data_IF_154566574343
#
_entry.id   IF_154566574343
#
_cell.length_a   1.000
_cell.length_b   1.000
_cell.length_c   1.000
_cell.angle_alpha   90.00
_cell.angle_beta   90.00
_cell.angle_gamma   90.00
#
_symmetry.space_group_name_H-M   'P 1'
#
loop_
_entity.id
_entity.type
_entity.pdbx_description
1 polymer ?
#
# COMPACT_ATOMS: atom_id res chain seq x y z
N UNK A 1 19.42 17.48 -14.01
CA UNK A 1 18.13 17.26 -12.53
C UNK A 1 19.49 17.88 -11.65
N UNK A 2 19.56 18.95 -10.60
CA UNK A 2 20.10 19.63 -9.54
C UNK A 2 20.62 18.84 -8.25
N UNK A 3 21.90 19.26 -8.10
CA UNK A 3 22.25 18.04 -6.74
C UNK A 3 21.18 18.53 -5.48
N UNK A 4 20.39 19.96 -5.84
CA UNK A 4 19.23 20.25 -4.09
C UNK A 4 18.26 19.52 -4.17
N UNK A 5 17.93 19.02 -5.94
CA UNK A 5 16.58 18.73 -5.99
C UNK A 5 16.74 17.07 -5.39
N UNK A 6 18.03 16.54 -5.71
CA UNK A 6 18.17 15.38 -5.28
C UNK A 6 18.23 15.18 -4.35
N UNK A 7 18.96 15.82 -3.12
CA UNK A 7 19.02 15.82 -2.02
C UNK A 7 17.58 16.37 -1.17
N UNK A 8 16.55 17.18 -1.58
CA UNK A 8 15.21 17.69 -1.30
C UNK A 8 14.73 15.76 -1.34
N UNK A 9 14.15 15.44 -2.26
CA UNK A 9 13.61 14.39 -2.53
C UNK A 9 14.20 13.15 -1.22
N UNK A 10 15.39 13.04 -1.58
CA UNK A 10 15.76 11.80 -0.64
C UNK A 10 15.73 12.00 1.21
N UNK A 11 15.90 13.48 1.67
CA UNK A 11 15.23 13.60 2.66
C UNK A 11 14.09 13.73 3.26
N UNK A 12 13.47 13.92 2.27
CA UNK A 12 11.81 13.75 2.18
C UNK A 12 10.94 12.56 2.29
N UNK A 13 12.19 11.55 1.67
CA UNK A 13 11.80 9.94 1.42
C UNK A 13 12.10 9.57 3.00
N UNK A 14 12.84 9.97 3.48
CA UNK A 14 14.15 9.08 3.89
C UNK A 14 12.55 8.57 5.34
N UNK A 15 12.07 8.90 5.78
CA UNK A 15 10.74 8.00 6.98
C UNK A 15 9.91 7.01 5.84
N UNK A 16 10.39 7.26 4.51
CA UNK A 16 9.65 6.10 3.84
C UNK A 16 10.78 4.59 3.78
N UNK A 17 11.89 5.25 3.17
CA UNK A 17 12.89 4.50 3.54
C UNK A 17 12.80 3.66 4.78
N UNK A 18 12.98 4.29 5.75
CA UNK A 18 12.75 2.93 7.15
C UNK A 18 11.83 2.06 6.85
N UNK A 19 10.42 2.89 6.39
CA UNK A 19 9.12 1.78 6.68
C UNK A 19 9.38 1.13 5.66
N UNK A 20 9.79 1.17 4.57
CA UNK A 20 9.91 0.14 3.09
C UNK A 20 10.76 -0.64 3.04
N UNK A 21 11.68 -0.84 3.84
CA UNK A 21 12.95 -1.35 3.50
C UNK A 21 12.45 -2.29 5.16
N UNK A 22 11.93 -2.06 6.24
CA UNK A 22 11.89 -2.82 7.20
C UNK A 22 10.71 -3.92 7.18
N UNK A 23 9.56 -3.69 6.17
CA UNK A 23 8.08 -4.23 5.41
C UNK A 23 8.45 -5.15 4.82
N UNK A 24 9.03 -4.21 3.76
CA UNK A 24 10.02 -4.99 1.72
C UNK A 24 10.89 -6.41 2.79
N UNK A 25 11.47 -6.23 4.17
CA UNK A 25 12.24 -7.11 4.22
C UNK A 25 11.29 -8.18 4.33
N UNK A 26 9.88 -7.96 6.05
CA UNK A 26 9.61 -8.78 6.58
C UNK A 26 8.47 -9.59 4.98
N UNK A 27 8.20 -8.84 4.23
CA UNK A 27 7.06 -9.82 2.92
C UNK A 27 8.53 -10.75 2.25
N UNK A 28 9.31 -10.17 2.00
CA UNK A 28 10.31 -11.54 1.46
C UNK A 28 10.93 -12.27 2.37
N UNK A 29 10.82 -12.09 3.29
CA UNK A 29 11.02 -12.93 4.78
C UNK A 29 10.15 -13.99 4.27
N UNK A 30 8.88 -13.97 4.55
CA UNK A 30 7.51 -14.72 4.20
C UNK A 30 7.56 -15.08 3.32
N UNK A 31 7.74 -14.66 2.33
CA UNK A 31 7.99 -14.98 0.86
C UNK A 31 8.39 -16.32 0.41
N UNK A 32 10.15 -16.47 0.66
CA UNK A 32 10.81 -17.46 0.69
C UNK A 32 10.91 -18.23 1.56
N UNK A 33 10.13 -18.26 3.08
CA UNK A 33 9.76 -19.29 3.63
C UNK A 33 8.00 -20.02 3.52
N UNK A 34 7.21 -19.46 3.17
CA UNK A 34 6.38 -20.01 3.26
C UNK A 34 5.21 -19.45 2.07
N UNK A 35 5.72 -19.13 1.28
CA UNK A 35 5.36 -19.14 -0.54
C UNK A 35 5.51 -20.18 -1.33
N UNK A 36 5.91 -21.07 -1.12
CA UNK A 36 6.64 -22.55 -1.57
C UNK A 36 6.98 -22.92 -2.90
N UNK A 37 7.65 -21.81 -2.92
CA UNK A 37 8.30 -20.85 -4.73
C UNK A 37 9.12 -21.31 -4.81
N UNK A 38 9.70 -22.31 -5.89
CA UNK A 38 11.34 -22.29 -6.10
C UNK A 38 11.83 -21.16 -6.58
N UNK A 39 12.86 -20.16 -6.21
CA UNK A 39 13.46 -18.72 -6.87
C UNK A 39 13.16 -17.92 -6.46
N UNK A 40 12.51 -17.81 -4.75
CA UNK A 40 11.64 -16.75 -4.08
C UNK A 40 12.32 -15.17 -4.47
N UNK A 41 13.63 -15.17 -4.42
CA UNK A 41 14.75 -13.96 -4.84
C UNK A 41 14.31 -13.06 -6.50
N UNK A 42 14.26 -14.08 -7.15
CA UNK A 42 13.47 -13.73 -8.60
C UNK A 42 11.52 -13.33 -8.60
N UNK A 43 10.98 -13.86 -7.98
CA UNK A 43 9.74 -13.72 -7.90
C UNK A 43 8.96 -12.61 -6.58
N UNK A 44 10.48 -12.46 -5.50
CA UNK A 44 10.52 -11.08 -4.85
C UNK A 44 10.77 -9.90 -5.98
N UNK A 45 11.95 -9.97 -6.36
CA UNK A 45 12.11 -9.02 -7.37
C UNK A 45 11.10 -8.94 -8.33
N UNK A 46 10.30 -9.47 -9.24
CA UNK A 46 9.41 -9.72 -10.41
C UNK A 46 8.16 -8.76 -9.42
N UNK A 47 7.86 -9.47 -8.15
CA UNK A 47 6.28 -8.94 -7.60
C UNK A 47 6.86 -7.55 -7.03
N UNK A 48 7.55 -7.06 -6.42
CA UNK A 48 7.95 -5.85 -5.96
C UNK A 48 8.42 -4.44 -6.91
N UNK A 49 8.76 -5.10 -7.80
CA UNK A 49 8.96 -4.15 -9.47
C UNK A 49 7.83 -3.85 -10.14
N UNK A 50 7.09 -4.50 -10.30
CA UNK A 50 5.50 -4.59 -10.94
C UNK A 50 4.53 -4.46 -9.98
N UNK A 51 4.19 -4.60 -8.65
CA UNK A 51 2.99 -4.00 -8.04
C UNK A 51 3.77 -3.42 -6.68
N UNK A 52 3.25 -2.27 -6.63
CA UNK A 52 4.29 -1.80 -5.50
C UNK A 52 3.20 -1.27 -4.42
N UNK A 53 2.71 -2.10 -3.74
CA UNK A 53 1.02 -2.37 -3.24
C UNK A 53 2.03 -3.48 -1.82
N UNK A 54 2.06 -2.41 -0.48
CA UNK A 54 2.45 -3.13 0.96
C UNK A 54 1.55 -4.13 0.76
N UNK A 55 0.62 -3.76 1.20
CA UNK A 55 -0.90 -4.92 1.59
C UNK A 55 -0.94 -6.18 0.64
N UNK A 56 -0.71 -5.70 -1.05
CA UNK A 56 -0.54 -6.74 -1.92
C UNK A 56 0.14 -7.78 -2.10
N UNK A 57 1.58 -6.84 -1.60
CA UNK A 57 2.69 -8.11 -1.53
C UNK A 57 2.95 -9.04 -0.41
N UNK A 58 2.16 -9.11 0.90
CA UNK A 58 1.81 -9.74 1.95
C UNK A 58 0.46 -10.97 2.07
N UNK A 59 -0.33 -10.35 0.84
CA UNK A 59 -1.38 -11.42 0.88
C UNK A 59 -1.03 -12.11 -0.53
N UNK A 60 0.08 -11.97 -1.12
CA UNK A 60 0.43 -12.88 -2.57
C UNK A 60 0.92 -14.24 -1.87
N UNK A 61 1.85 -14.16 -1.11
CA UNK A 61 2.31 -15.04 -0.21
C UNK A 61 0.81 -16.58 -0.09
N UNK A 62 0.38 -15.72 0.74
CA UNK A 62 -1.15 -16.70 0.91
C UNK A 62 -1.90 -17.20 -0.55
N UNK A 63 -1.82 -16.15 -0.92
CA UNK A 63 -2.37 -16.81 -2.36
C UNK A 63 -1.19 -18.09 -3.02
N UNK A 64 -0.30 -17.75 -3.07
CA UNK A 64 0.91 -18.67 -4.02
C UNK A 64 0.87 -19.72 -3.07
N UNK A 65 0.25 -20.13 -1.75
CA UNK A 65 0.17 -21.20 -0.82
C UNK A 65 -0.84 -21.93 -1.21
N UNK A 66 -2.40 -21.18 -1.01
CA UNK A 66 -3.51 -21.50 -0.91
C UNK A 66 -3.71 -21.77 -2.26
N UNK A 67 -3.40 -21.27 -3.33
CA UNK A 67 -3.78 -22.02 -4.91
C UNK A 67 -5.24 -20.71 -5.32
N UNK A 68 -5.10 -19.73 -4.41
CA UNK A 68 -6.39 -18.82 -4.49
C UNK A 68 -6.59 -19.05 -6.11
N UNK A 69 -8.17 -19.09 -6.52
CA UNK A 69 -9.25 -18.67 -7.76
C UNK A 69 -8.55 -17.16 -8.11
N UNK A 70 -8.19 -17.14 -9.36
CA UNK A 70 -7.51 -16.17 -10.16
C UNK A 70 -8.83 -15.07 -10.17
N UNK A 71 -10.37 -15.00 -10.47
CA UNK A 71 -11.08 -14.15 -9.85
C UNK A 71 -11.23 -13.78 -8.54
N UNK A 72 -10.63 -14.12 -7.22
CA UNK A 72 -10.96 -13.50 -6.20
C UNK A 72 -9.79 -12.96 -5.90
N UNK A 73 -8.49 -13.61 -6.48
CA UNK A 73 -7.39 -12.24 -6.70
C UNK A 73 -7.29 -11.26 -7.90
N UNK A 74 -8.17 -11.08 -8.45
CA UNK A 74 -8.29 -9.83 -9.02
C UNK A 74 -8.99 -9.36 -8.27
N UNK A 75 -10.54 -9.90 -7.85
CA UNK A 75 -11.79 -9.04 -7.15
C UNK A 75 -11.03 -7.92 -6.09
N UNK A 76 -10.02 -9.17 -5.03
CA UNK A 76 -9.57 -8.36 -3.64
C UNK A 76 -8.18 -7.36 -3.91
N UNK A 77 -7.27 -7.68 -5.19
CA UNK A 77 -6.54 -6.54 -5.79
C UNK A 77 -7.06 -5.48 -6.22
N UNK A 78 -8.10 -4.98 -7.08
CA UNK A 78 -8.96 -4.24 -7.03
C UNK A 78 -9.83 -3.37 -6.19
N UNK A 79 -10.22 -4.24 -4.81
CA UNK A 79 -10.43 -3.71 -3.74
C UNK A 79 -9.82 -2.86 -3.21
N UNK A 80 -8.55 -3.62 -3.06
CA UNK A 80 -7.39 -3.06 -2.05
C UNK A 80 -6.96 -1.77 -2.43
N UNK A 81 -6.31 -1.89 -3.85
CA UNK A 81 -6.10 -0.93 -4.51
C UNK A 81 -6.58 0.69 -5.33
N UNK A 82 -8.11 0.46 -4.89
CA UNK A 82 -9.01 1.48 -5.93
C UNK A 82 -8.86 2.50 -5.31
N UNK A 83 -8.03 2.49 -4.04
CA UNK A 83 -7.58 4.08 -3.38
C UNK A 83 -6.37 4.49 -4.35
N UNK A 84 -5.59 3.60 -4.50
CA UNK A 84 -4.33 4.38 -5.69
C UNK A 84 -4.85 5.18 -6.41
N UNK A 85 -6.29 4.56 -6.96
CA UNK A 85 -6.79 5.26 -8.30
C UNK A 85 -7.26 6.78 -7.56
N UNK A 86 -8.05 6.49 -6.67
CA UNK A 86 -8.24 7.62 -6.18
C UNK A 86 -7.52 8.88 -5.82
N UNK A 87 -6.10 8.37 -5.69
CA UNK A 87 -4.84 9.54 -5.67
C UNK A 87 -4.40 9.93 -6.95
N UNK A 88 -4.05 9.29 -7.95
CA UNK A 88 -4.01 8.97 -9.05
C UNK A 88 -4.87 10.51 -9.64
N UNK A 89 -6.06 10.14 -9.49
CA UNK A 89 -7.07 11.19 -10.03
C UNK A 89 -7.28 12.30 -8.90
N UNK A 90 -6.72 12.38 -8.19
CA UNK A 90 -6.69 14.26 -7.52
C UNK A 90 -5.37 14.63 -7.62
N UNK A 91 -4.37 14.60 -8.25
CA UNK A 91 -3.01 14.69 -9.02
C UNK A 91 -2.78 14.84 -10.31
N UNK A 92 -3.84 14.22 -11.01
CA UNK A 92 -3.95 14.26 -12.36
C UNK A 92 -3.73 15.57 -13.31
N UNK A 93 -4.34 16.80 -12.55
CA UNK A 93 -4.19 18.30 -12.89
C UNK A 93 -2.67 18.62 -13.11
N UNK A 94 -2.26 18.19 -12.09
CA UNK A 94 -0.61 18.38 -11.26
C UNK A 94 0.62 17.96 -12.40
N UNK A 95 -0.46 16.38 -13.02
CA UNK A 95 0.83 15.95 -14.01
C UNK A 95 -0.09 16.06 -15.85
N UNK A 96 -0.54 17.15 -15.41
CA UNK A 96 -1.12 17.66 -16.51
C UNK A 96 -0.22 17.77 -17.89
N UNK A 97 0.39 17.64 -19.10
CA UNK A 97 1.22 18.29 -19.85
C UNK A 97 2.61 17.40 -20.15
N UNK A 98 2.48 16.02 -19.23
CA UNK A 98 3.47 15.39 -18.98
C UNK A 98 3.54 14.22 -20.23
N UNK A 99 4.44 13.40 -20.57
CA UNK A 99 4.32 12.30 -21.45
C UNK A 99 3.69 11.41 -20.90
N UNK A 100 2.77 10.32 -21.64
CA UNK A 100 2.32 9.16 -20.80
C UNK A 100 2.78 8.05 -20.13
N UNK A 101 4.61 7.56 -20.05
CA UNK A 101 4.64 6.87 -19.55
C UNK A 101 5.36 7.47 -18.39
N UNK A 102 5.46 8.36 -18.58
CA UNK A 102 5.90 9.16 -16.67
C UNK A 102 5.20 9.23 -16.69
N UNK A 103 3.64 9.51 -16.64
CA UNK A 103 2.78 9.63 -16.14
C UNK A 103 1.78 8.58 -15.69
N UNK A 104 2.45 7.48 -16.67
CA UNK A 104 1.76 6.00 -15.81
C UNK A 104 2.53 5.65 -15.00
N UNK A 105 3.88 5.69 -15.12
CA UNK A 105 4.64 5.61 -13.79
C UNK A 105 4.25 6.07 -12.53
N UNK A 106 3.74 7.68 -12.50
CA UNK A 106 3.95 8.15 -11.24
C UNK A 106 2.79 7.54 -11.09
N UNK A 107 2.14 7.15 -11.68
CA UNK A 107 0.38 6.83 -11.48
C UNK A 107 0.64 5.50 -10.58
N UNK A 108 1.10 4.41 -11.70
CA UNK A 108 1.54 3.05 -10.64
C UNK A 108 2.09 2.95 -9.64
N UNK A 109 2.80 4.16 -9.15
CA UNK A 109 4.42 4.11 -8.15
C UNK A 109 3.37 4.88 -6.93
N UNK A 110 2.17 5.11 -7.13
CA UNK A 110 1.33 5.77 -5.77
C UNK A 110 1.28 4.88 -4.67
N UNK A 111 1.27 5.05 -3.58
CA UNK A 111 1.60 4.43 -2.29
C UNK A 111 0.70 5.66 -1.29
N UNK A 112 -0.01 5.13 0.03
CA UNK A 112 -0.18 6.14 0.60
C UNK A 112 0.78 7.29 0.99
N UNK A 113 2.43 6.42 1.12
CA UNK A 113 3.25 7.89 1.75
C UNK A 113 3.88 8.57 0.29
N UNK A 114 3.91 7.93 -0.72
CA UNK A 114 4.00 8.44 -1.72
C UNK A 114 3.39 9.67 -2.13
N UNK A 115 2.05 9.30 -1.95
CA UNK A 115 0.98 10.29 -2.31
C UNK A 115 0.88 11.53 -1.42
N UNK A 116 1.44 11.29 0.16
CA UNK A 116 1.61 12.29 1.07
C UNK A 116 2.89 13.32 0.85
N UNK A 117 3.73 12.22 0.43
CA UNK A 117 5.27 13.26 -0.43
C UNK A 117 4.66 14.04 -1.60
N UNK A 118 4.27 13.74 -2.15
CA UNK A 118 3.75 14.19 -3.52
C UNK A 118 2.52 15.55 -3.21
N UNK A 119 1.72 15.24 -2.49
CA UNK A 119 0.74 16.43 -2.34
C UNK A 119 1.27 17.23 -1.44
N UNK A 120 2.38 17.33 -0.14
CA UNK A 120 3.12 17.95 0.72
C UNK A 120 4.01 19.02 -0.44
N UNK A 121 4.39 18.20 -1.54
CA UNK A 121 5.54 18.71 -2.87
C UNK A 121 6.08 19.75 -2.01
N UNK A 122 7.20 19.60 -0.89
CA UNK A 122 8.51 19.85 -0.56
C UNK A 122 9.96 20.29 -1.58
N UNK A 123 9.89 21.24 -2.88
CA UNK A 123 10.85 21.12 -3.59
C UNK A 123 11.84 22.49 -3.67
N UNK A 124 12.93 22.52 -3.71
CA UNK A 124 13.50 23.94 -3.83
C UNK A 124 12.93 24.91 -4.84
N UNK A 125 12.98 26.13 -4.46
CA UNK A 125 13.02 27.34 -5.57
C UNK A 125 13.42 27.39 -6.74
N UNK A 126 12.59 27.46 -8.21
CA UNK A 126 13.40 27.31 -9.31
C UNK A 126 13.51 25.95 -10.50
N UNK A 127 13.24 24.96 -8.74
CA UNK A 127 13.18 23.06 -9.39
C UNK A 127 11.63 23.33 -9.46
N UNK A 128 11.45 21.89 -10.67
CA UNK A 128 10.26 21.35 -11.40
C UNK A 128 9.90 20.48 -10.01
N UNK A 129 8.17 20.73 -9.89
CA UNK A 129 7.88 19.58 -9.03
C UNK A 129 7.72 18.58 -9.94
N UNK A 130 7.30 18.36 -10.87
CA UNK A 130 7.42 17.20 -11.91
C UNK A 130 8.48 16.24 -11.26
N UNK A 131 9.70 16.91 -11.64
CA UNK A 131 11.32 16.04 -11.28
C UNK A 131 11.20 15.87 -9.80
N UNK A 132 10.77 16.56 -8.94
CA UNK A 132 10.87 16.20 -7.15
C UNK A 132 9.59 14.69 -7.25
N UNK A 133 8.27 14.99 -7.83
CA UNK A 133 7.55 14.11 -7.78
C UNK A 133 7.94 12.45 -8.35
N UNK A 134 8.71 12.94 -9.70
CA UNK A 134 9.42 11.66 -10.42
C UNK A 134 10.55 10.91 -9.67
N UNK A 135 11.07 11.82 -8.85
CA UNK A 135 12.45 11.28 -7.71
C UNK A 135 11.85 10.64 -6.73
N UNK A 136 10.80 10.94 -5.87
CA UNK A 136 10.19 10.54 -4.73
C UNK A 136 10.00 9.42 -4.98
N UNK A 137 9.05 9.24 -6.51
CA UNK A 137 8.28 7.94 -7.04
C UNK A 137 9.60 6.92 -6.75
N UNK A 138 10.72 7.52 -7.61
CA UNK A 138 11.42 6.13 -7.90
C UNK A 138 12.32 5.83 -6.49
N UNK A 139 12.58 6.53 -5.75
CA UNK A 139 13.21 6.73 -4.99
C UNK A 139 12.30 5.47 -3.68
N UNK A 140 10.73 5.75 -3.56
CA UNK A 140 9.91 4.86 -2.69
C UNK A 140 10.34 3.44 -3.70
N UNK A 141 9.85 3.99 -4.15
CA UNK A 141 9.97 2.31 -5.23
C UNK A 141 11.36 1.34 -5.23
N UNK A 142 12.25 2.01 -5.24
CA UNK A 142 13.84 1.48 -5.01
C UNK A 142 13.39 1.00 -4.10
N UNK A 143 13.20 1.66 -2.63
CA UNK A 143 13.32 1.18 -1.11
C UNK A 143 12.61 0.07 -1.02
N UNK A 144 11.26 0.09 -1.61
CA UNK A 144 10.31 -1.05 -1.65
C UNK A 144 11.07 -2.21 -2.68
N UNK A 145 11.65 -2.35 -4.08
CA UNK A 145 11.98 -3.51 -4.22
C UNK A 145 13.52 -3.88 -3.96
N UNK A 146 14.19 -3.29 -3.35
CA UNK A 146 15.55 -3.85 -2.42
C UNK A 146 15.07 -4.37 -1.12
N UNK A 147 14.17 -3.83 -0.12
CA UNK A 147 13.74 -4.39 0.76
C UNK A 147 12.80 -5.78 0.67
N UNK A 148 12.18 -6.11 -0.12
CA UNK A 148 11.48 -7.28 -0.78
C UNK A 148 12.38 -7.98 -1.15
N UNK A 149 13.35 -7.97 -1.87
CA UNK A 149 14.61 -8.74 -2.32
C UNK A 149 15.78 -8.93 -1.48
N UNK A 150 15.74 -8.43 -0.30
CA UNK A 150 17.10 -8.55 0.80
C UNK A 150 16.29 -9.93 1.36
N UNK A 151 15.47 -9.09 1.64
CA UNK A 151 14.24 -10.13 2.54
C UNK A 151 13.95 -11.24 2.06
N UNK A 152 13.89 -11.65 0.41
CA UNK A 152 13.92 -12.83 0.11
C UNK A 152 15.14 -13.77 0.45
N UNK A 153 16.07 -13.29 -0.25
CA UNK A 153 17.62 -13.34 0.16
C UNK A 153 17.88 -14.00 1.72
N UNK A 154 17.46 -12.88 3.13
CA UNK A 154 17.76 -13.20 4.11
C UNK A 154 16.83 -14.00 4.47
N UNK A 155 15.48 -14.50 4.02
CA UNK A 155 14.49 -15.44 4.47
C UNK A 155 15.13 -16.97 3.47
N UNK A 156 15.95 -17.12 2.84
CA UNK A 156 16.10 -18.22 2.48
C UNK A 156 17.30 -19.16 3.29
N UNK A 157 18.07 -18.24 3.96
CA UNK A 157 19.36 -18.26 4.76
C UNK A 157 19.30 -18.38 6.35
N UNK A 158 18.14 -17.98 6.42
CA UNK A 158 18.17 -18.02 8.39
C UNK A 158 17.66 -19.09 8.82
N UNK A 159 18.07 -19.56 9.47
CA UNK A 159 17.71 -21.08 10.70
C UNK A 159 16.48 -20.89 11.22
N UNK A 160 16.09 -19.41 11.90
CA UNK A 160 15.03 -19.85 12.72
C UNK A 160 13.49 -19.90 12.28
N UNK A 161 12.64 -19.94 13.35
CA UNK A 161 11.45 -19.94 12.97
C UNK A 161 10.76 -18.66 12.37
N UNK A 162 9.81 -18.38 11.03
CA UNK A 162 9.11 -17.48 11.16
C UNK A 162 7.58 -16.88 12.01
N UNK A 163 7.36 -17.78 13.12
CA UNK A 163 6.29 -17.71 13.76
C UNK A 163 5.54 -16.64 14.13
N UNK A 164 6.78 -15.23 14.43
CA UNK A 164 6.59 -14.20 14.66
C UNK A 164 6.27 -13.20 13.63
N UNK A 165 6.84 -13.79 12.03
CA UNK A 165 6.75 -12.71 11.29
C UNK A 165 5.82 -13.10 10.37
N UNK A 166 4.85 -13.84 10.72
CA UNK A 166 3.61 -14.09 10.47
C UNK A 166 2.09 -13.11 10.65
N UNK A 167 3.28 -12.77 12.32
CA UNK A 167 2.09 -11.46 12.93
C UNK A 167 2.27 -9.71 12.06
N UNK A 168 3.73 -9.98 11.35
CA UNK A 168 4.24 -8.39 10.81
C UNK A 168 2.76 -7.90 10.09
N UNK A 169 1.98 -9.08 9.09
CA UNK A 169 0.80 -8.07 8.25
C UNK A 169 0.06 -8.22 9.22
N UNK A 170 -0.40 -8.82 10.62
CA UNK A 170 -1.73 -8.32 11.21
C UNK A 170 -0.99 -6.88 12.07
N UNK A 171 0.43 -7.05 12.78
CA UNK A 171 0.28 -5.73 13.18
C UNK A 171 0.75 -4.40 12.36
N UNK A 172 0.80 -4.36 10.80
CA UNK A 172 0.99 -3.57 9.65
C UNK A 172 -0.59 -2.89 9.66
N UNK A 173 -1.58 -4.24 9.48
CA UNK A 173 -2.92 -3.50 9.37
C UNK A 173 -3.44 -2.64 10.55
N UNK A 174 -3.18 -3.43 11.90
CA UNK A 174 -3.42 -2.66 13.29
C UNK A 174 -2.76 -1.04 13.34
N UNK A 175 -1.49 -0.72 12.94
CA UNK A 175 -1.08 0.26 12.73
C UNK A 175 -1.41 0.71 11.63
N UNK A 176 -2.05 1.13 10.49
CA UNK A 176 -2.69 1.54 9.85
C UNK A 176 -4.05 2.05 10.24
N UNK A 177 -4.68 1.19 10.84
CA UNK A 177 -5.97 1.13 11.61
C UNK A 177 -5.86 2.41 12.18
N UNK A 178 -4.55 2.07 13.46
CA UNK A 178 -5.03 2.83 14.09
C UNK A 178 -4.43 4.45 13.46
N UNK A 179 -3.53 4.37 12.95
CA UNK A 179 -3.39 5.70 12.51
C UNK A 179 -4.37 6.85 11.71
N UNK A 180 -5.07 6.11 11.32
CA UNK A 180 -6.24 6.28 10.43
C UNK A 180 -7.28 6.60 11.55
N UNK A 181 -7.22 5.62 12.67
CA UNK A 181 -7.96 6.10 13.24
C UNK A 181 -8.01 7.71 14.64
N UNK A 182 -6.82 8.14 14.20
CA UNK A 182 -6.12 9.37 14.73
C UNK A 182 -6.94 10.98 14.37
N UNK A 183 -7.67 10.66 12.94
CA UNK A 183 -8.24 11.67 12.69
C UNK A 183 -9.50 11.36 12.97
N UNK A 184 -10.06 12.28 13.41
CA UNK A 184 -11.23 12.35 14.00
C UNK A 184 -12.69 12.02 12.85
N UNK A 185 -11.74 12.66 11.38
CA UNK A 185 -12.88 12.05 10.52
C UNK A 185 -13.31 11.09 9.39
N UNK A 186 -12.06 9.80 10.30
CA UNK A 186 -12.33 8.73 9.95
C UNK A 186 -12.39 7.40 10.61
N UNK A 187 -12.72 7.88 11.53
CA UNK A 187 -13.36 7.33 13.52
C UNK A 187 -14.73 6.58 12.86
N UNK A 188 -15.46 7.32 12.15
CA UNK A 188 -16.89 7.00 11.85
C UNK A 188 -16.78 5.75 10.57
N UNK A 189 -15.66 5.84 9.52
CA UNK A 189 -15.59 4.98 8.51
C UNK A 189 -15.11 3.61 9.31
N UNK A 190 -14.12 4.01 9.98
CA UNK A 190 -13.13 2.92 10.75
C UNK A 190 -14.12 1.98 11.55
N UNK A 191 -14.93 2.18 12.09
CA UNK A 191 -16.30 2.10 12.90
C UNK A 191 -17.18 1.08 12.29
N UNK A 192 -17.72 1.71 10.93
CA UNK A 192 -18.46 1.12 10.15
C UNK A 192 -17.64 -0.08 9.52
N UNK A 193 -16.13 -0.29 9.12
CA UNK A 193 -15.54 -1.13 8.77
C UNK A 193 -15.47 -2.11 9.82
N UNK A 194 -14.98 -1.99 10.70
CA UNK A 194 -15.17 -3.30 12.01
C UNK A 194 -16.22 -4.04 12.17
N UNK A 195 -17.09 -3.19 12.24
CA UNK A 195 -18.58 -3.50 12.47
C UNK A 195 -19.36 -4.32 11.30
N UNK A 196 -18.67 -3.85 9.81
CA UNK A 196 -18.98 -4.90 9.20
C UNK A 196 -18.05 -6.06 8.97
N UNK A 197 -16.97 -6.36 9.44
CA UNK A 197 -15.95 -7.41 9.41
C UNK A 197 -16.54 -8.53 10.68
N UNK A 198 -17.54 -7.51 11.57
CA UNK A 198 -17.55 -8.67 12.31
C UNK A 198 -18.87 -9.22 11.81
N UNK A 199 -19.59 -8.64 11.47
CA UNK A 199 -21.18 -9.24 11.26
C UNK A 199 -20.83 -10.01 9.84
N UNK A 200 -19.90 -9.76 8.99
CA UNK A 200 -19.72 -10.87 8.06
C UNK A 200 -19.04 -12.27 9.11
N UNK A 201 -18.02 -12.06 9.58
CA UNK A 201 -17.41 -12.91 10.12
C UNK A 201 -18.37 -13.98 11.25
N UNK A 202 -19.59 -13.25 11.78
CA UNK A 202 -20.63 -14.34 12.72
C UNK A 202 -21.64 -14.99 11.37
N UNK A 203 -21.86 -14.34 9.61
CA UNK A 203 -22.81 -14.89 8.95
C UNK A 203 -22.15 -15.94 7.97
N UNK A 204 -20.25 -15.81 7.79
CA UNK A 204 -19.64 -16.57 6.69
C UNK A 204 -18.73 -17.32 7.15
N UNK A 205 -18.17 -18.15 6.77
CA UNK A 205 -16.84 -19.08 7.11
C UNK A 205 -15.34 -17.97 6.67
N UNK A 206 -14.43 -18.23 7.62
CA UNK A 206 -13.11 -17.18 7.30
C UNK A 206 -12.88 -16.87 6.09
N UNK A 207 -12.98 -17.78 5.69
CA UNK A 207 -12.34 -18.17 3.95
C UNK A 207 -13.08 -17.11 2.93
N UNK A 208 -14.67 -16.70 3.66
CA UNK A 208 -15.09 -16.62 2.63
C UNK A 208 -15.44 -14.84 3.05
N UNK A 209 -15.44 -14.86 3.73
CA UNK A 209 -15.77 -13.04 4.92
C UNK A 209 -15.10 -12.13 4.05
N UNK A 210 -13.96 -11.93 3.11
CA UNK A 210 -13.77 -10.81 3.04
C UNK A 210 -14.80 -10.25 1.91
N UNK A 211 -15.14 -10.44 1.03
CA UNK A 211 -16.42 -9.95 -0.01
C UNK A 211 -17.36 -9.64 0.66
N UNK A 212 -17.89 -10.45 0.92
CA UNK A 212 -19.19 -9.82 2.00
C UNK A 212 -19.03 -8.68 2.90
N UNK A 213 -17.77 -8.80 3.91
CA UNK A 213 -17.42 -7.38 4.52
C UNK A 213 -17.29 -6.18 3.45
N UNK A 214 -16.63 -6.25 2.63
CA UNK A 214 -16.69 -5.27 1.62
C UNK A 214 -17.74 -4.82 0.82
N UNK A 215 -18.88 -5.97 0.52
CA UNK A 215 -19.74 -5.47 -0.09
C UNK A 215 -20.94 -4.63 1.29
N UNK A 216 -20.68 -5.16 2.35
CA UNK A 216 -21.60 -4.82 3.76
C UNK A 216 -21.25 -3.38 3.70
N UNK A 217 -19.72 -3.24 3.71
CA UNK A 217 -19.08 -1.71 4.20
C UNK A 217 -19.53 -0.45 3.21
N UNK A 218 -19.29 -1.03 1.29
CA UNK A 218 -19.87 -0.36 0.64
C UNK A 218 -20.79 0.14 0.54
N UNK A 219 -22.10 -0.91 0.83
CA UNK A 219 -23.47 -0.94 0.89
C UNK A 219 -23.65 0.21 2.02
N UNK A 220 -22.85 0.10 3.49
CA UNK A 220 -23.24 0.87 4.38
C UNK A 220 -22.74 2.44 3.77
N UNK A 221 -21.71 2.51 3.55
CA UNK A 221 -21.26 3.80 2.92
C UNK A 221 -22.29 4.72 2.15
N UNK A 222 -22.66 4.38 0.63
CA UNK A 222 -23.23 4.47 0.36
C UNK A 222 -25.05 4.96 0.58
N UNK A 223 -25.54 4.56 1.31
CA UNK A 223 -26.63 4.77 2.50
C UNK A 223 -26.39 5.67 3.22
N UNK A 224 -25.45 5.97 4.04
CA UNK A 224 -24.78 6.47 4.95
C UNK A 224 -24.57 8.13 4.42
N UNK A 225 -24.02 8.28 3.27
CA UNK A 225 -23.28 9.09 2.41
C UNK A 225 -23.50 10.50 2.50
N UNK A 226 -25.00 10.93 2.69
CA UNK A 226 -25.41 12.32 2.97
C UNK A 226 -25.00 12.38 4.78
N UNK A 227 -24.91 11.45 5.56
CA UNK A 227 -24.74 11.87 6.90
C UNK A 227 -23.26 11.98 7.03
N UNK A 228 -22.05 11.43 6.25
CA UNK A 228 -20.97 10.97 6.23
C UNK A 228 -20.33 12.21 6.02
N UNK A 229 -20.39 12.76 4.73
CA UNK A 229 -20.23 14.10 4.00
C UNK A 229 -19.93 15.06 5.10
N UNK A 230 -21.02 15.76 5.70
CA UNK A 230 -21.15 16.84 6.47
C UNK A 230 -19.63 16.81 7.71
N UNK A 231 -19.33 15.38 8.17
CA UNK A 231 -18.13 15.19 9.48
C UNK A 231 -16.81 14.81 8.71
N UNK A 232 -16.41 14.93 7.23
CA UNK A 232 -15.67 14.99 6.41
C UNK A 232 -15.23 16.13 6.20
N UNK A 233 -16.52 17.20 5.93
CA UNK A 233 -15.87 18.82 5.28
C UNK A 233 -15.66 19.27 6.76
N UNK A 234 -16.19 19.23 7.94
CA UNK A 234 -15.86 19.74 9.00
C UNK A 234 -14.46 19.43 10.08
N UNK A 235 -14.08 18.35 9.35
CA UNK A 235 -12.86 17.79 9.97
C UNK A 235 -11.37 18.46 8.90
N UNK A 236 -12.01 18.87 7.54
CA UNK A 236 -10.53 19.45 7.13
C UNK A 236 -10.67 20.58 7.17
N UNK A 237 -11.41 22.00 8.04
CA UNK A 237 -11.22 22.79 8.07
C UNK A 237 -10.66 23.12 9.67
#
# INVERSE_FOLDING_TARGET
MTGRLWKAAFLSSLPVLMGYTTMGMAAGILLARNGGISCAPLWGLLTSSTSISGALQFILVDWARNQTALMTVALLTFCLNIRYAMYGLSLLERFHGIGFWKKLYLICTLTDETYALEVENKYPAGESSLSYCLLVAALDHLYWVVGVTAGTLIGGVLPFSTKGIDFAMTALFLVILTDQCREKSNRVPAAIGVASAVIARLLFPTDKMIIPTMCLMLATFLVCRRKLEPLTEEAAQ
#
